data_IF_445735097447
#
_entry.id   IF_445735097447
#
_cell.length_a   1.000
_cell.length_b   1.000
_cell.length_c   1.000
_cell.angle_alpha   90.00
_cell.angle_beta   90.00
_cell.angle_gamma   90.00
#
_symmetry.space_group_name_H-M   'P 1'
#
loop_
_entity.id
_entity.type
_entity.pdbx_description
1 polymer ?
#
# COMPACT_ATOMS: atom_id res chain seq x y z
N UNK A 1 15.87 4.44 -12.94
CA UNK A 1 16.55 3.89 -11.90
C UNK A 1 16.96 2.96 -11.45
N UNK A 2 15.95 2.60 -10.45
CA UNK A 2 15.87 1.14 -9.92
C UNK A 2 15.46 0.23 -10.83
N UNK A 3 15.22 0.22 -12.07
CA UNK A 3 15.12 -0.88 -13.22
C UNK A 3 16.28 -0.76 -13.93
N UNK A 4 17.28 -0.18 -13.51
CA UNK A 4 18.24 -0.06 -14.75
C UNK A 4 19.21 -1.00 -14.37
N UNK A 5 19.65 -1.51 -15.21
CA UNK A 5 20.35 -2.80 -15.10
C UNK A 5 21.74 -2.37 -14.82
N UNK A 6 22.16 -0.95 -15.04
CA UNK A 6 23.39 -0.43 -14.01
C UNK A 6 23.41 -0.40 -12.68
N UNK A 7 22.42 -0.25 -11.99
CA UNK A 7 22.46 0.17 -10.64
C UNK A 7 22.82 -1.09 -9.97
N UNK A 8 23.47 -0.26 -9.11
CA UNK A 8 24.24 -1.67 -8.22
C UNK A 8 24.30 -1.77 -6.75
N UNK A 9 22.76 -0.40 -6.53
CA UNK A 9 22.78 -0.84 -4.85
C UNK A 9 21.98 -1.61 -4.20
N UNK A 10 21.73 -2.35 -3.21
CA UNK A 10 21.83 -3.62 -2.83
C UNK A 10 20.42 -4.14 -2.74
N UNK A 11 19.37 -2.77 -2.68
CA UNK A 11 17.82 -3.53 -3.15
C UNK A 11 17.91 -3.42 -5.18
N UNK A 12 18.57 -2.79 -5.69
CA UNK A 12 18.65 -2.75 -7.51
C UNK A 12 18.92 -4.27 -7.06
N UNK A 13 19.76 -4.48 -6.66
CA UNK A 13 20.59 -6.20 -6.91
C UNK A 13 19.39 -7.17 -6.17
N UNK A 14 19.24 -7.09 -5.55
CA UNK A 14 18.25 -7.88 -4.84
C UNK A 14 16.70 -8.44 -5.70
N UNK A 15 16.16 -7.20 -5.99
CA UNK A 15 15.37 -7.15 -6.93
C UNK A 15 15.56 -8.00 -8.42
N UNK A 16 16.43 -8.11 -8.99
CA UNK A 16 17.09 -8.85 -9.95
C UNK A 16 17.48 -10.68 -10.05
N UNK A 17 17.74 -10.54 -8.31
CA UNK A 17 18.16 -11.65 -8.32
C UNK A 17 16.06 -12.69 -7.48
N UNK A 18 16.10 -13.88 -7.77
CA UNK A 18 15.15 -14.79 -7.29
C UNK A 18 14.94 -14.44 -5.63
N UNK A 19 15.40 -13.59 -4.71
CA UNK A 19 15.48 -13.29 -3.50
C UNK A 19 14.37 -12.30 -3.71
N UNK A 20 14.41 -11.12 -4.67
CA UNK A 20 13.09 -10.35 -4.31
C UNK A 20 13.49 -9.17 -3.27
N UNK A 21 12.21 -8.33 -3.18
CA UNK A 21 12.59 -7.34 -2.06
C UNK A 21 11.33 -7.19 -1.59
N UNK A 22 11.06 -7.51 0.44
CA UNK A 22 9.40 -6.65 -0.11
C UNK A 22 9.13 -5.51 -0.19
N UNK A 23 7.71 -5.71 -0.82
CA UNK A 23 7.31 -4.50 -1.33
C UNK A 23 6.89 -3.10 -0.90
N UNK A 24 6.98 -3.23 0.32
CA UNK A 24 7.20 -2.15 1.79
C UNK A 24 8.34 -1.57 1.31
N UNK A 25 9.80 -2.09 1.35
CA UNK A 25 11.02 -1.72 0.94
C UNK A 25 10.76 -0.67 -0.50
N UNK A 26 10.43 -1.51 -1.14
CA UNK A 26 10.87 -1.29 -3.03
C UNK A 26 10.19 0.20 -2.79
N UNK A 27 8.47 0.07 -2.22
CA UNK A 27 7.86 1.39 -2.44
C UNK A 27 8.43 2.70 -1.50
N UNK A 28 8.83 2.40 -0.65
CA UNK A 28 9.67 3.36 0.24
C UNK A 28 11.02 3.99 -0.61
N UNK A 29 11.78 3.16 -1.01
CA UNK A 29 12.65 3.60 -2.03
C UNK A 29 11.66 4.06 -3.58
N UNK A 30 10.82 4.29 -3.91
CA UNK A 30 10.14 4.55 -5.30
C UNK A 30 9.80 6.26 -4.41
N UNK A 31 8.91 6.42 -3.29
CA UNK A 31 8.03 7.23 -2.93
C UNK A 31 8.40 8.15 -1.88
N UNK A 32 9.75 7.97 -1.47
CA UNK A 32 10.54 8.63 -0.40
C UNK A 32 9.61 8.86 0.69
N UNK A 33 9.89 10.07 1.35
CA UNK A 33 9.60 10.37 2.32
C UNK A 33 7.78 10.05 2.91
N UNK A 34 6.74 10.16 1.74
CA UNK A 34 5.80 10.20 1.52
C UNK A 34 5.77 8.85 1.79
N UNK A 35 5.80 7.45 1.38
CA UNK A 35 5.64 6.27 1.56
C UNK A 35 6.19 5.71 2.92
N UNK A 36 7.60 6.20 2.59
CA UNK A 36 8.47 5.80 4.28
C UNK A 36 7.48 6.55 5.57
N UNK A 37 6.78 7.18 5.66
CA UNK A 37 6.00 7.51 6.68
C UNK A 37 4.45 6.64 6.69
N UNK A 38 4.14 6.39 5.56
CA UNK A 38 2.43 5.30 6.08
C UNK A 38 3.11 4.07 6.46
N UNK A 39 4.56 3.08 5.86
CA UNK A 39 4.87 2.02 6.48
C UNK A 39 5.83 2.66 7.51
N UNK A 40 6.02 3.48 8.52
CA UNK A 40 6.38 3.83 10.02
C UNK A 40 5.41 3.56 10.62
N UNK A 41 4.07 4.17 10.44
CA UNK A 41 2.74 4.71 11.28
C UNK A 41 2.53 3.45 11.39
N UNK A 42 2.05 2.34 9.97
CA UNK A 42 1.20 1.38 10.05
C UNK A 42 2.19 0.29 11.04
N UNK A 43 3.31 0.33 10.83
CA UNK A 43 3.92 -0.61 11.60
C UNK A 43 3.85 -0.63 13.23
N UNK A 44 4.07 0.77 13.18
CA UNK A 44 3.80 1.48 14.61
C UNK A 44 2.27 1.18 15.27
N UNK A 45 1.25 1.21 14.45
CA UNK A 45 0.14 1.22 14.86
C UNK A 45 -0.95 0.33 14.85
N UNK A 46 -0.60 -0.44 13.86
CA UNK A 46 -1.72 -1.87 13.06
C UNK A 46 -1.23 -2.86 14.22
N UNK A 47 -2.34 -3.15 14.35
CA UNK A 47 -3.15 -4.62 15.53
C UNK A 47 -3.39 -6.03 14.68
N UNK A 48 -2.37 -6.34 14.29
CA UNK A 48 -2.97 -7.73 13.50
C UNK A 48 -3.57 -8.83 14.28
N UNK A 49 -4.82 -8.81 13.65
CA UNK A 49 -5.59 -10.19 13.81
C UNK A 49 -4.76 -11.28 13.47
N UNK A 50 -4.78 -12.57 14.43
CA UNK A 50 -4.29 -13.15 14.56
C UNK A 50 -4.42 -14.40 12.88
N UNK A 51 -3.39 -14.45 12.51
CA UNK A 51 -3.34 -15.24 11.42
C UNK A 51 -3.36 -14.78 9.76
N UNK A 52 -3.41 -13.00 9.93
CA UNK A 52 -4.22 -12.15 9.30
C UNK A 52 -2.67 -11.17 9.13
N UNK A 53 -2.17 -10.82 8.07
CA UNK A 53 -1.51 -9.23 7.43
C UNK A 53 -1.75 -8.03 7.98
N UNK A 54 -1.04 -7.61 8.93
CA UNK A 54 -1.92 -6.15 9.15
C UNK A 54 -1.58 -4.89 8.37
N UNK A 55 -0.51 -5.01 7.46
CA UNK A 55 -0.53 -4.42 6.52
C UNK A 55 -0.25 -4.34 4.77
N UNK A 56 -1.23 -4.05 4.01
CA UNK A 56 -1.28 -3.90 3.14
C UNK A 56 -1.02 -2.91 1.95
N UNK A 57 -0.40 -3.07 0.74
CA UNK A 57 0.28 -2.36 -0.40
C UNK A 57 -0.92 -2.25 -1.31
N UNK A 58 -2.02 -1.12 -1.55
CA UNK A 58 -2.20 -1.21 -3.18
C UNK A 58 -1.66 -1.03 -4.12
N UNK A 59 -1.98 -1.83 -5.03
CA UNK A 59 -1.11 -2.08 -6.09
C UNK A 59 -1.94 -2.03 -7.52
N UNK A 60 -1.37 -1.65 -8.45
CA UNK A 60 -2.07 -1.06 -9.80
C UNK A 60 -2.85 -2.69 -10.26
N UNK A 61 -2.12 -3.67 -9.73
CA UNK A 61 -3.05 -4.94 -10.94
C UNK A 61 -3.47 -6.35 -9.50
N UNK A 62 -2.22 -5.65 -8.80
CA UNK A 62 -3.08 -7.30 -7.34
C UNK A 62 -3.93 -7.13 -6.48
N UNK A 63 -4.52 -5.85 -6.44
CA UNK A 63 -4.92 -5.75 -5.36
C UNK A 63 -4.43 -5.03 -4.07
N UNK A 64 -4.47 -6.09 -3.16
CA UNK A 64 -4.47 -5.46 -1.40
C UNK A 64 -2.99 -6.69 -1.42
N UNK A 65 -1.44 -6.38 -1.25
CA UNK A 65 -0.47 -7.22 -1.04
C UNK A 65 0.17 -7.01 -0.05
N UNK A 66 0.23 -8.23 0.93
CA UNK A 66 1.04 -8.07 2.15
C UNK A 66 2.44 -6.87 2.05
N UNK A 67 2.52 -6.13 2.42
CA UNK A 67 3.76 -5.50 2.96
C UNK A 67 5.39 -6.06 2.64
N UNK A 68 5.25 -7.22 3.40
CA UNK A 68 5.99 -8.13 3.48
C UNK A 68 6.61 -8.90 2.32
N UNK A 69 5.80 -9.00 1.18
CA UNK A 69 5.45 -9.72 0.06
C UNK A 69 6.80 -9.29 -0.67
N UNK A 70 7.68 -10.30 -0.78
CA UNK A 70 8.82 -10.13 -2.03
C UNK A 70 8.29 -10.01 -3.15
N UNK A 71 8.85 -8.88 -4.00
CA UNK A 71 8.40 -8.50 -5.47
C UNK A 71 9.82 -8.78 -5.75
N UNK A 72 10.18 -8.40 -7.18
CA UNK A 72 11.01 -8.26 -8.11
C UNK A 72 10.68 -7.75 -9.19
N UNK A 73 11.90 -7.53 -10.15
CA UNK A 73 11.92 -6.85 -11.44
C UNK A 73 10.42 -6.83 -12.24
N UNK A 74 9.66 -8.09 -12.43
CA UNK A 74 9.01 -8.46 -13.44
C UNK A 74 7.53 -8.16 -12.66
N UNK A 75 7.72 -7.70 -11.31
CA UNK A 75 6.23 -7.53 -10.62
C UNK A 75 6.24 -5.59 -10.91
N UNK A 76 7.26 -5.54 -10.92
CA UNK A 76 7.20 -4.03 -11.35
C UNK A 76 6.59 -3.59 -12.82
N UNK A 77 7.48 -4.32 -13.59
CA UNK A 77 6.94 -4.33 -14.98
C UNK A 77 5.23 -4.47 -15.52
N UNK A 78 4.88 -5.31 -14.14
CA UNK A 78 3.29 -5.91 -14.54
C UNK A 78 2.79 -4.98 -13.73
N UNK A 79 3.06 -3.97 -12.75
CA UNK A 79 2.23 -2.87 -11.58
C UNK A 79 2.79 -1.59 -13.11
N UNK A 80 3.32 -1.73 -13.69
CA UNK A 80 3.23 -0.86 -14.44
C UNK A 80 2.51 -0.56 -16.03
N UNK A 81 1.89 -1.61 -16.29
CA UNK A 81 0.87 -2.32 -16.85
C UNK A 81 -0.39 -2.12 -17.06
N UNK A 82 -0.81 -1.34 -15.87
CA UNK A 82 -2.34 -0.74 -15.26
C UNK A 82 -2.59 0.46 -15.11
N UNK A 83 -3.14 1.44 -15.60
CA UNK A 83 -3.14 3.16 -15.03
C UNK A 83 -4.05 2.55 -13.93
N UNK A 84 -3.68 3.82 -13.02
CA UNK A 84 -4.87 3.89 -11.27
C UNK A 84 -5.75 4.64 -11.42
N UNK A 85 -6.59 3.88 -12.25
CA UNK A 85 -8.09 4.93 -12.77
C UNK A 85 -9.28 3.99 -11.82
N UNK A 86 -10.18 5.04 -11.45
CA UNK A 86 -11.26 3.80 -11.15
C UNK A 86 -12.35 3.75 -11.31
N UNK A 87 -12.10 3.72 -12.66
CA UNK A 87 -13.10 2.90 -13.36
C UNK A 87 -12.82 1.84 -14.70
N UNK A 88 -11.44 1.62 -14.30
CA UNK A 88 -10.73 0.37 -15.09
C UNK A 88 -11.02 -0.97 -13.95
N UNK A 89 -11.40 -2.05 -14.41
CA UNK A 89 -11.77 -2.50 -13.77
C UNK A 89 -10.65 -3.55 -13.73
N UNK A 90 -9.44 -3.56 -14.37
CA UNK A 90 -7.92 -4.30 -13.97
C UNK A 90 -7.68 -3.64 -12.94
N UNK A 91 -7.67 -2.42 -12.20
CA UNK A 91 -6.94 -1.54 -11.23
C UNK A 91 -7.99 -2.43 -9.98
N UNK A 92 -9.85 -1.72 -10.46
CA UNK A 92 -10.59 -2.22 -9.20
C UNK A 92 -10.90 -3.28 -9.24
N UNK A 93 -10.76 -4.57 -10.04
CA UNK A 93 -11.56 -5.70 -9.14
C UNK A 93 -10.36 -6.49 -8.50
N UNK A 94 -9.03 -6.62 -8.24
CA UNK A 94 -8.49 -7.13 -7.77
C UNK A 94 -7.99 -6.43 -5.97
N UNK A 95 -8.69 -5.04 -6.30
CA UNK A 95 -8.70 -4.31 -4.53
C UNK A 95 -9.85 -5.04 -4.17
N UNK A 96 -11.09 -4.63 -4.89
CA UNK A 96 -12.68 -5.25 -4.82
C UNK A 96 -12.82 -6.96 -4.02
N UNK A 97 -11.37 -7.47 -4.44
CA UNK A 97 -11.91 -8.96 -4.10
C UNK A 97 -11.00 -9.26 -2.97
N UNK A 98 -10.05 -8.69 -2.75
CA UNK A 98 -9.19 -8.66 -1.35
C UNK A 98 -9.78 -8.21 -0.35
N UNK A 99 -10.23 -6.91 -0.61
CA UNK A 99 -11.34 -5.80 0.63
C UNK A 99 -12.55 -6.86 1.27
N UNK A 100 -13.18 -7.42 0.13
CA UNK A 100 -14.21 -8.32 0.65
C UNK A 100 -13.75 -9.44 1.25
N UNK A 101 -12.66 -10.32 0.92
CA UNK A 101 -12.11 -11.56 1.80
C UNK A 101 -11.26 -11.27 2.79
N UNK A 102 -10.65 -9.89 3.30
CA UNK A 102 -10.52 -9.45 4.47
C UNK A 102 -11.93 -8.69 5.30
N UNK A 103 -12.77 -8.31 4.67
CA UNK A 103 -13.48 -7.97 5.18
C UNK A 103 -14.48 -8.73 6.25
N UNK A 104 -14.63 -10.31 5.82
CA UNK A 104 -14.83 -11.25 6.28
C UNK A 104 -14.33 -11.88 6.94
N UNK A 105 -13.09 -12.16 7.28
CA UNK A 105 -11.84 -12.32 8.11
C UNK A 105 -11.90 -11.99 9.23
N UNK A 106 -11.72 -10.23 9.13
CA UNK A 106 -11.35 -9.47 10.14
C UNK A 106 -12.53 -9.59 10.96
N UNK A 107 -12.07 -9.63 12.83
CA UNK A 107 -13.18 -9.09 13.57
C UNK A 107 -14.08 -8.23 13.40
N UNK A 108 -15.53 -8.10 13.46
CA UNK A 108 -16.52 -6.96 13.08
C UNK A 108 -16.42 -5.67 13.30
N UNK A 109 -15.31 -5.93 14.83
CA UNK A 109 -15.05 -4.36 15.42
C UNK A 109 -13.81 -3.42 14.74
N UNK A 110 -13.13 -4.63 13.83
CA UNK A 110 -11.47 -3.93 13.39
C UNK A 110 -12.10 -2.43 12.40
N UNK A 111 -10.75 -1.74 13.04
CA UNK A 111 -10.96 -0.55 11.77
C UNK A 111 -10.11 -0.92 11.16
N UNK A 112 -10.20 -0.33 9.40
CA UNK A 112 -9.51 -0.50 8.67
C UNK A 112 -9.24 0.85 8.50
N UNK A 113 -7.40 1.48 8.39
CA UNK A 113 -7.01 2.77 7.86
C UNK A 113 -6.18 2.75 6.95
N UNK A 114 -7.11 3.43 5.98
CA UNK A 114 -6.40 4.16 4.33
C UNK A 114 -5.45 5.36 4.90
N UNK A 115 -3.95 4.65 4.78
CA UNK A 115 -2.92 5.91 4.88
C UNK A 115 -2.52 6.26 3.49
N UNK A 116 -3.71 5.92 2.55
CA UNK A 116 -3.56 6.97 0.73
C UNK A 116 -4.18 8.20 0.94
N UNK A 117 -4.48 8.41 -0.05
CA UNK A 117 -4.63 9.84 -1.05
C UNK A 117 -6.04 9.34 -1.15
N UNK A 118 -7.08 10.44 -0.19
CA UNK A 118 -8.44 10.69 0.33
C UNK A 118 -9.28 11.56 -0.92
N UNK A 119 -8.45 12.39 -1.53
CA UNK A 119 -8.72 13.32 -2.39
C UNK A 119 -9.43 12.95 -3.36
N UNK A 120 -9.25 11.80 -3.67
CA UNK A 120 -10.22 11.14 -5.74
C UNK A 120 -10.82 9.63 -4.66
N UNK A 121 -11.72 9.19 -5.48
CA UNK A 121 -12.20 8.12 -5.37
C UNK A 121 -12.11 7.22 -5.73
N UNK A 122 -10.61 6.84 -6.33
CA UNK A 122 -9.38 5.99 -6.84
C UNK A 122 -9.24 4.76 -5.78
N UNK A 123 -9.26 5.03 -4.50
CA UNK A 123 -9.43 4.17 -3.40
C UNK A 123 -10.58 4.20 -2.56
N UNK A 124 -10.88 4.86 -2.14
CA UNK A 124 -11.85 5.78 -0.80
C UNK A 124 -13.06 4.73 -1.66
N UNK A 125 -13.99 4.97 -2.86
CA UNK A 125 -14.84 4.24 -3.37
C UNK A 125 -14.90 2.82 -3.36
N UNK A 126 -13.90 2.49 -4.02
CA UNK A 126 -13.50 0.57 -3.82
C UNK A 126 -13.60 0.44 -2.12
N UNK A 127 -12.59 0.90 -1.26
CA UNK A 127 -12.82 0.09 0.00
C UNK A 127 -14.23 0.67 0.41
N UNK A 128 -14.55 1.46 0.55
CA UNK A 128 -15.76 1.78 1.39
C UNK A 128 -16.72 0.90 1.16
N UNK A 129 -17.02 0.22 -0.13
CA UNK A 129 -18.13 -0.69 -0.50
C UNK A 129 -17.88 -2.00 0.09
N UNK A 130 -16.93 -2.24 0.42
CA UNK A 130 -16.29 -3.17 1.11
C UNK A 130 -15.99 -3.59 2.91
N UNK A 131 -15.62 -2.07 3.48
CA UNK A 131 -15.40 -1.66 4.73
C UNK A 131 -16.66 -0.87 5.40
N UNK A 132 -17.31 -0.44 4.90
CA UNK A 132 -18.26 0.78 5.04
C UNK A 132 -17.51 1.68 6.32
N UNK A 133 -18.31 1.70 7.35
CA UNK A 133 -18.09 2.56 8.56
C UNK A 133 -16.94 1.98 9.51
N UNK A 134 -16.37 0.99 9.40
CA UNK A 134 -14.96 0.44 9.41
C UNK A 134 -13.33 0.84 8.77
N UNK A 135 -13.70 1.36 7.41
CA UNK A 135 -13.06 2.49 6.63
C UNK A 135 -12.87 3.99 7.65
N UNK A 136 -11.49 3.92 8.17
CA UNK A 136 -10.58 5.70 8.66
C UNK A 136 -9.84 5.90 7.80
N UNK A 137 -9.91 6.72 8.57
CA UNK A 137 -8.31 7.73 7.70
C UNK A 137 -8.32 9.06 8.58
N UNK A 138 -6.65 9.39 8.74
CA UNK A 138 -6.36 10.21 9.56
C UNK A 138 -6.84 11.73 9.03
N UNK A 139 -7.94 12.23 10.30
CA UNK A 139 -8.23 13.63 9.53
C UNK A 139 -7.61 14.46 9.42
N UNK A 140 -6.16 14.53 9.89
CA UNK A 140 -5.18 15.51 9.97
C UNK A 140 -4.15 15.82 8.24
N UNK A 141 -5.10 14.38 7.66
CA UNK A 141 -4.87 14.52 6.32
C UNK A 141 -5.13 15.24 5.00
N UNK A 142 -6.53 15.99 5.46
CA UNK A 142 -7.36 16.65 5.05
C UNK A 142 -6.33 18.00 4.92
N UNK A 143 -6.36 18.51 3.51
CA UNK A 143 -5.19 19.72 3.15
C UNK A 143 -4.11 19.64 3.27
N UNK A 144 -3.36 18.74 3.26
CA UNK A 144 -2.08 18.10 3.39
C UNK A 144 -1.88 17.62 1.70
N UNK A 145 -0.58 17.93 1.04
CA UNK A 145 0.46 17.03 0.49
C UNK A 145 0.84 15.57 0.94
N UNK A 146 1.26 15.31 -0.09
CA UNK A 146 1.79 13.34 0.13
C UNK A 146 3.39 13.68 0.89
N UNK A 147 4.29 14.92 1.07
CA UNK A 147 5.28 15.15 1.38
C UNK A 147 5.12 15.34 3.32
N UNK A 148 4.00 16.17 3.43
CA UNK A 148 3.83 16.76 4.20
C UNK A 148 2.80 15.51 5.28
N UNK A 149 2.25 14.92 4.74
CA UNK A 149 1.48 13.77 5.29
C UNK A 149 2.57 12.29 5.86
N UNK A 150 3.54 12.86 4.74
CA UNK A 150 4.76 11.59 4.97
C UNK A 150 5.37 11.49 6.81
N UNK A 151 5.66 13.47 6.68
CA UNK A 151 6.48 13.39 7.89
C UNK A 151 5.64 13.58 8.88
N UNK A 152 4.33 13.96 8.99
CA UNK A 152 3.21 13.95 10.13
C UNK A 152 3.52 12.56 10.51
N UNK A 153 3.04 11.64 9.84
CA UNK A 153 3.28 10.16 9.98
C UNK A 153 4.54 9.67 10.54
N UNK A 154 5.65 10.41 10.25
CA UNK A 154 7.16 9.61 10.73
C UNK A 154 7.09 10.10 12.59
N UNK A 155 6.53 11.97 12.52
CA UNK A 155 6.80 12.39 13.73
C UNK A 155 5.84 11.72 14.64
N UNK A 156 4.96 10.60 14.28
CA UNK A 156 3.39 10.05 15.06
C UNK A 156 4.23 8.94 15.59
N UNK A 157 4.66 8.37 14.57
CA UNK A 157 5.60 7.10 14.79
C UNK A 157 6.95 6.94 15.81
N UNK A 158 7.17 7.98 16.00
CA UNK A 158 8.76 8.26 16.65
C UNK A 158 8.87 8.19 17.97
#
# INVERSE_FOLDING_TARGET
MILSDRAEFELARKLRCKAGAPIAEVFTFLSGLYFRGKIAYATAFARPAPGIASVFVITPTRGLVDAETRIRLDDLREFATVDIHNDDPRYRAPIERDAHILANKLPPRSEIILLGSIATGKYVNVLLASFGDRLRFPVDFVGRGDMSRGGLMLRCAA
#
